data_IF_381659184687
#
_entry.id   IF_381659184687
#
_cell.length_a   1.000
_cell.length_b   1.000
_cell.length_c   1.000
_cell.angle_alpha   90.00
_cell.angle_beta   90.00
_cell.angle_gamma   90.00
#
_symmetry.space_group_name_H-M   'P 1'
#
loop_
_entity.id
_entity.type
_entity.pdbx_description
1 polymer ?
#
# COMPACT_ATOMS: atom_id res chain seq x y z
N UNK A 1 -6.55 -30.47 3.35
CA UNK A 1 -7.05 -30.38 4.52
C UNK A 1 -6.16 -29.34 5.29
N UNK A 2 -5.13 -28.62 5.17
CA UNK A 2 -4.41 -27.95 5.93
C UNK A 2 -4.94 -25.85 5.15
N UNK A 3 -5.15 -25.85 4.03
CA UNK A 3 -5.78 -24.81 3.19
C UNK A 3 -7.07 -24.46 4.18
N UNK A 4 -8.21 -25.15 4.14
CA UNK A 4 -9.21 -24.71 4.57
C UNK A 4 -9.24 -24.35 5.78
N UNK A 5 -8.06 -24.83 6.64
CA UNK A 5 -7.97 -24.23 8.08
C UNK A 5 -6.96 -22.89 8.24
N UNK A 6 -6.09 -22.87 7.15
CA UNK A 6 -5.45 -21.49 6.57
C UNK A 6 -6.76 -20.17 6.41
N UNK A 7 -7.26 -20.58 5.94
CA UNK A 7 -8.29 -19.79 5.26
C UNK A 7 -9.27 -19.38 6.19
N UNK A 8 -9.89 -20.43 7.13
CA UNK A 8 -10.75 -20.06 8.14
C UNK A 8 -10.14 -19.28 8.97
N UNK A 9 -8.99 -19.55 9.38
CA UNK A 9 -8.19 -18.15 10.29
C UNK A 9 -8.01 -16.78 9.67
N UNK A 10 -8.08 -16.81 8.53
CA UNK A 10 -7.96 -15.53 7.94
C UNK A 10 -9.46 -14.70 8.00
N UNK A 11 -10.25 -15.80 8.19
CA UNK A 11 -11.90 -14.92 8.26
C UNK A 11 -12.19 -14.86 9.38
N UNK A 12 -12.21 -13.64 10.31
CA UNK A 12 -12.79 -13.48 11.40
C UNK A 12 -13.85 -13.14 12.08
N UNK A 13 -14.80 -13.56 10.30
CA UNK A 13 -16.49 -13.55 10.40
C UNK A 13 -17.01 -14.97 10.91
N UNK A 14 -18.04 -14.58 11.98
CA UNK A 14 -18.80 -16.19 12.49
C UNK A 14 -19.80 -16.33 11.33
N UNK A 15 -19.50 -16.75 10.10
CA UNK A 15 -19.90 -17.31 9.11
C UNK A 15 -20.34 -18.60 9.34
N UNK A 16 -21.46 -19.26 9.76
CA UNK A 16 -22.39 -20.28 9.51
C UNK A 16 -21.61 -21.25 8.39
N UNK A 17 -20.98 -21.75 8.21
CA UNK A 17 -20.41 -22.42 7.08
C UNK A 17 -21.37 -23.31 6.20
N UNK A 18 -21.44 -22.83 4.62
CA UNK A 18 -21.24 -24.03 3.39
C UNK A 18 -19.76 -24.63 3.32
N UNK A 19 -20.11 -26.05 3.14
CA UNK A 19 -18.72 -26.50 3.28
C UNK A 19 -18.13 -26.49 1.78
N UNK A 20 -18.24 -26.16 0.88
CA UNK A 20 -17.21 -25.71 -0.73
C UNK A 20 -17.57 -24.86 -1.23
N UNK A 21 -16.61 -22.98 -0.38
CA UNK A 21 -16.66 -22.45 -1.49
C UNK A 21 -15.28 -22.50 -2.29
N UNK A 22 -15.52 -22.69 -3.31
CA UNK A 22 -14.50 -22.99 -4.48
C UNK A 22 -13.71 -21.29 -4.45
N UNK A 23 -12.91 -21.02 -3.47
CA UNK A 23 -12.06 -19.84 -4.08
C UNK A 23 -11.11 -20.27 -5.19
N UNK A 24 -11.09 -19.18 -5.94
CA UNK A 24 -10.15 -18.99 -6.83
C UNK A 24 -9.02 -18.44 -5.94
N UNK A 25 -7.67 -18.98 -6.53
CA UNK A 25 -6.98 -18.74 -5.07
C UNK A 25 -6.17 -17.34 -5.41
N UNK A 26 -6.37 -16.47 -6.63
CA UNK A 26 -5.97 -15.13 -6.89
C UNK A 26 -6.72 -14.37 -8.14
N UNK A 27 -7.29 -13.68 -8.35
CA UNK A 27 -7.52 -12.65 -9.46
C UNK A 27 -6.79 -11.31 -9.22
N UNK A 28 -5.76 -11.21 -10.01
CA UNK A 28 -4.95 -9.94 -10.29
C UNK A 28 -6.00 -9.14 -10.60
N UNK A 29 -6.06 -7.75 -9.74
CA UNK A 29 -7.11 -6.75 -10.35
C UNK A 29 -5.52 -5.60 -10.07
N UNK A 30 -5.48 -4.90 -11.36
CA UNK A 30 -5.03 -3.71 -11.48
C UNK A 30 -5.73 -2.49 -11.55
N UNK A 31 -5.97 -1.26 -10.85
CA UNK A 31 -6.32 -0.04 -10.17
C UNK A 31 -5.86 0.98 -10.58
N UNK A 32 -5.84 1.91 -11.49
CA UNK A 32 -5.25 3.04 -12.13
C UNK A 32 -5.42 4.45 -11.08
N UNK A 33 -4.41 5.07 -10.76
CA UNK A 33 -5.14 6.50 -10.48
C UNK A 33 -5.25 6.74 -11.24
N UNK A 34 -6.14 8.38 -10.89
CA UNK A 34 -6.91 9.37 -12.08
C UNK A 34 -5.49 9.82 -12.82
N UNK A 35 -4.55 10.25 -13.06
CA UNK A 35 -3.24 10.99 -13.73
C UNK A 35 -2.12 9.74 -13.89
N UNK A 36 -1.88 9.88 -15.18
CA UNK A 36 -0.28 8.88 -15.49
C UNK A 36 1.29 9.72 -14.26
N UNK A 37 0.71 10.96 -13.91
CA UNK A 37 2.30 11.69 -13.45
C UNK A 37 1.74 13.06 -12.52
N UNK A 38 2.07 12.66 -11.34
CA UNK A 38 2.04 13.73 -10.13
C UNK A 38 3.42 14.31 -9.64
N UNK A 39 2.82 15.24 -9.49
CA UNK A 39 4.03 15.91 -8.23
C UNK A 39 4.14 16.42 -7.33
N UNK A 40 5.03 16.84 -6.67
CA UNK A 40 4.85 17.31 -5.63
C UNK A 40 3.81 18.20 -4.94
N UNK A 41 3.25 17.80 -4.07
CA UNK A 41 2.04 18.88 -3.49
C UNK A 41 0.31 17.85 -4.48
N UNK A 42 0.73 17.30 -5.21
CA UNK A 42 -0.80 16.70 -6.33
C UNK A 42 -1.26 15.61 -4.76
N UNK A 43 -2.16 15.67 -5.05
CA UNK A 43 -3.39 14.27 -4.33
C UNK A 43 -3.45 13.37 -5.22
N UNK A 44 -3.03 12.06 -5.37
CA UNK A 44 -2.80 10.88 -5.76
C UNK A 44 -4.52 10.43 -5.41
N UNK A 45 -5.33 9.70 -7.14
CA UNK A 45 -7.19 9.15 -6.08
C UNK A 45 -7.07 8.27 -6.70
N UNK A 46 -7.30 7.17 -6.10
CA UNK A 46 -6.79 5.64 -6.54
C UNK A 46 -8.49 4.74 -6.22
N UNK A 47 -9.49 4.49 -7.36
CA UNK A 47 -10.60 4.18 -6.47
C UNK A 47 -10.72 2.22 -6.66
N UNK A 48 -10.89 2.11 -5.47
CA UNK A 48 -10.87 0.44 -5.58
C UNK A 48 -12.09 -0.30 -5.97
N UNK A 49 -11.37 -1.29 -7.45
CA UNK A 49 -13.13 -1.55 -8.04
C UNK A 49 -13.92 -2.17 -7.23
N UNK A 50 -15.26 -2.14 -8.33
CA UNK A 50 -16.73 -2.73 -7.31
C UNK A 50 -16.79 -3.84 -8.14
N UNK A 51 -16.74 -4.80 -6.73
CA UNK A 51 -17.05 -6.31 -7.09
C UNK A 51 -17.14 -7.12 -5.83
N UNK A 52 -17.35 -7.97 -5.92
CA UNK A 52 -17.55 -9.10 -4.75
C UNK A 52 -16.68 -10.00 -4.55
N UNK A 53 -15.17 -9.57 -4.34
CA UNK A 53 -14.08 -9.44 -3.97
C UNK A 53 -14.09 -9.53 -2.90
N UNK A 54 -12.82 -10.67 -2.11
CA UNK A 54 -11.81 -9.99 -0.97
C UNK A 54 -10.41 -9.56 -1.32
N UNK A 55 -10.37 -8.80 -0.38
CA UNK A 55 -8.92 -8.35 -0.99
C UNK A 55 -7.69 -8.80 0.09
N UNK A 56 -6.82 -8.73 -0.16
CA UNK A 56 -5.60 -9.44 0.94
C UNK A 56 -4.48 -8.09 0.70
N UNK A 57 -4.26 -7.62 1.84
CA UNK A 57 -3.48 -6.55 2.16
C UNK A 57 -1.81 -6.96 2.20
N UNK A 58 -1.93 -8.28 2.36
CA UNK A 58 -0.62 -8.40 2.73
C UNK A 58 0.21 -8.48 1.31
N UNK A 59 -0.87 -9.09 0.15
CA UNK A 59 -0.38 -9.48 -1.42
C UNK A 59 -0.86 -8.41 -2.08
N UNK A 60 -1.46 -7.40 -1.90
CA UNK A 60 -1.71 -6.08 -2.56
C UNK A 60 -0.67 -4.74 -2.62
N UNK A 61 -0.29 -4.36 -3.52
CA UNK A 61 0.77 -3.24 -3.06
C UNK A 61 0.41 -1.94 -4.17
N UNK A 62 0.80 -0.64 -3.78
CA UNK A 62 1.02 -0.05 -4.59
C UNK A 62 2.41 0.01 -5.43
N UNK A 63 2.21 0.40 -6.35
CA UNK A 63 3.38 0.65 -7.23
C UNK A 63 3.56 1.83 -7.83
N UNK A 64 4.78 2.78 -7.49
CA UNK A 64 5.19 3.71 -8.21
C UNK A 64 6.50 3.77 -8.74
N UNK A 65 5.97 4.30 -10.04
CA UNK A 65 7.47 4.57 -10.16
C UNK A 65 7.75 6.32 -10.02
N UNK A 66 8.90 6.64 -9.46
CA UNK A 66 9.55 7.87 -9.18
C UNK A 66 10.59 7.89 -10.02
N UNK A 67 10.68 9.17 -10.47
CA UNK A 67 11.70 10.20 -11.38
C UNK A 67 12.21 11.24 -10.79
N UNK A 68 13.39 11.63 -10.50
CA UNK A 68 13.48 13.00 -10.04
C UNK A 68 13.97 14.14 -11.15
N UNK A 69 13.45 15.26 -10.86
CA UNK A 69 13.16 15.99 -11.65
C UNK A 69 14.50 16.47 -12.35
N UNK A 70 15.64 16.33 -11.90
CA UNK A 70 17.25 17.24 -12.43
C UNK A 70 18.16 16.31 -11.51
N UNK A 71 19.19 15.80 -11.83
CA UNK A 71 20.18 15.24 -11.71
C UNK A 71 19.57 13.65 -11.01
N UNK A 72 20.37 13.45 -9.73
CA UNK A 72 20.41 12.11 -8.99
C UNK A 72 19.71 12.59 -7.59
N UNK A 73 18.88 11.81 -7.36
CA UNK A 73 18.48 11.40 -5.68
C UNK A 73 18.29 10.25 -5.45
N UNK A 74 17.75 10.29 -3.68
CA UNK A 74 17.68 8.90 -3.10
C UNK A 74 16.41 9.27 -2.01
N UNK A 75 16.38 8.21 -1.62
CA UNK A 75 15.00 8.37 -0.67
C UNK A 75 16.08 8.50 1.05
N UNK A 76 17.44 8.70 0.88
CA UNK A 76 18.09 8.76 2.32
C UNK A 76 17.85 7.51 3.16
N UNK A 77 17.41 7.52 4.37
CA UNK A 77 17.00 6.50 5.44
C UNK A 77 15.90 6.15 5.04
N UNK A 78 14.90 6.46 4.39
CA UNK A 78 13.23 6.01 4.38
C UNK A 78 13.60 4.72 3.02
N UNK A 79 12.09 4.76 2.73
CA UNK A 79 11.37 4.55 1.19
C UNK A 79 10.56 5.28 0.68
N UNK A 80 10.49 4.72 -0.54
CA UNK A 80 9.18 5.54 -1.44
C UNK A 80 8.26 6.11 -1.17
N UNK A 81 7.67 5.40 0.52
CA UNK A 81 6.62 5.76 1.24
C UNK A 81 6.52 7.23 1.81
N UNK A 82 7.90 7.86 1.97
CA UNK A 82 8.17 8.66 2.33
C UNK A 82 8.25 10.16 1.76
N UNK A 83 7.64 9.51 0.62
CA UNK A 83 6.92 10.49 -0.48
C UNK A 83 5.68 10.85 -0.83
N UNK A 84 4.63 9.84 0.47
CA UNK A 84 3.20 10.16 1.14
C UNK A 84 3.17 10.75 2.51
N UNK A 85 2.10 11.69 2.49
CA UNK A 85 2.55 12.45 3.45
C UNK A 85 1.27 12.22 4.26
N UNK A 86 -0.04 11.95 3.56
CA UNK A 86 -1.02 11.86 3.92
C UNK A 86 -2.10 10.79 2.94
N UNK A 87 -2.54 10.22 4.04
CA UNK A 87 -3.63 8.75 3.28
C UNK A 87 -4.49 9.02 4.02
N UNK A 88 -5.76 9.21 3.01
CA UNK A 88 -6.83 9.06 3.47
C UNK A 88 -7.93 8.02 2.28
N UNK A 89 -8.84 7.28 3.35
CA UNK A 89 -9.45 6.16 2.63
C UNK A 89 -11.22 6.23 3.13
N UNK A 90 -11.65 6.39 1.91
CA UNK A 90 -13.23 6.93 2.33
C UNK A 90 -13.74 5.33 1.71
N UNK A 91 -14.98 5.19 2.23
CA UNK A 91 -16.00 4.45 1.70
C UNK A 91 -16.87 5.03 0.86
N UNK A 92 -17.04 4.08 -0.62
CA UNK A 92 -17.99 4.59 -1.50
C UNK A 92 -19.50 5.73 -0.97
N UNK A 93 -19.82 5.81 0.00
CA UNK A 93 -20.41 6.65 0.56
C UNK A 93 -20.20 8.19 1.00
N UNK A 94 -18.79 7.93 0.59
CA UNK A 94 -18.11 9.66 1.15
C UNK A 94 -17.52 9.57 2.40
N UNK A 95 -17.90 8.58 3.28
CA UNK A 95 -17.75 8.43 4.96
C UNK A 95 -16.06 7.95 4.95
N UNK A 96 -15.33 8.50 6.12
CA UNK A 96 -14.08 8.57 5.77
C UNK A 96 -13.83 7.37 6.49
N UNK A 97 -13.68 6.13 6.15
CA UNK A 97 -13.16 5.46 7.17
C UNK A 97 -11.81 5.25 7.87
N UNK A 98 -11.21 5.67 7.44
CA UNK A 98 -9.62 6.06 7.99
C UNK A 98 -8.58 7.53 7.21
N UNK A 99 -8.14 7.72 8.58
CA UNK A 99 -6.99 8.76 7.74
C UNK A 99 -5.27 8.98 8.49
N UNK A 100 -4.58 8.98 7.69
CA UNK A 100 -3.21 8.99 8.93
C UNK A 100 -2.47 10.50 8.13
N UNK A 101 -2.36 11.32 9.07
CA UNK A 101 -1.35 12.34 8.32
C UNK A 101 0.22 11.89 9.37
N UNK A 102 1.32 12.44 8.75
CA UNK A 102 2.17 12.03 8.87
C UNK A 102 2.94 11.49 8.40
N UNK A 103 2.17 10.51 6.82
CA UNK A 103 2.29 9.31 7.36
C UNK A 103 3.83 8.59 7.08
N UNK A 104 4.53 9.36 6.26
CA UNK A 104 6.17 9.29 6.29
C UNK A 104 6.92 9.10 7.03
N UNK A 105 6.52 9.97 8.26
CA UNK A 105 7.78 10.13 9.90
C UNK A 105 7.11 8.60 10.24
N UNK A 106 5.47 8.48 9.97
CA UNK A 106 5.19 6.62 10.84
C UNK A 106 6.10 5.47 10.19
N UNK A 107 5.35 5.34 9.08
CA UNK A 107 6.00 4.35 8.28
C UNK A 107 7.81 4.37 8.38
N UNK A 108 8.33 5.10 8.45
CA UNK A 108 9.55 5.25 8.71
C UNK A 108 10.25 4.73 9.78
N UNK A 109 9.37 5.81 11.07
CA UNK A 109 9.52 5.26 12.66
C UNK A 109 9.37 3.74 12.83
N UNK A 110 8.25 3.41 12.56
CA UNK A 110 7.78 2.04 12.36
C UNK A 110 8.73 0.56 11.54
N UNK A 111 8.87 1.22 10.73
CA UNK A 111 9.82 0.20 10.23
C UNK A 111 11.34 -0.05 10.65
N UNK A 112 11.63 1.31 11.22
CA UNK A 112 13.05 0.93 12.22
C UNK A 112 13.16 0.45 13.38
N UNK A 113 11.68 0.41 14.01
CA UNK A 113 11.04 -0.52 14.99
C UNK A 113 11.25 -1.50 15.06
N UNK A 114 9.77 -1.87 13.85
CA UNK A 114 9.37 -3.34 13.61
C UNK A 114 10.53 -4.26 13.00
N UNK A 115 11.15 -3.67 11.99
CA UNK A 115 11.99 -4.61 10.93
C UNK A 115 13.36 -5.13 11.37
N UNK A 116 14.15 -5.85 11.21
CA UNK A 116 15.14 -6.39 11.03
C UNK A 116 15.75 -6.20 9.87
N UNK A 117 17.26 -6.31 10.38
CA UNK A 117 18.34 -6.29 9.31
C UNK A 117 17.75 -6.63 7.66
N UNK A 118 17.58 -7.88 7.86
CA UNK A 118 17.27 -9.33 6.97
C UNK A 118 16.19 -8.68 6.14
N UNK A 119 15.01 -8.00 6.87
CA UNK A 119 14.09 -7.26 5.94
C UNK A 119 14.86 -6.16 5.25
N UNK A 120 15.41 -5.21 5.24
CA UNK A 120 15.39 -3.76 4.68
C UNK A 120 16.63 -4.69 3.76
N UNK A 121 17.35 -5.66 3.56
CA UNK A 121 18.17 -6.02 2.74
C UNK A 121 17.30 -6.65 1.33
N UNK A 122 16.31 -7.30 2.07
CA UNK A 122 15.67 -7.83 0.93
C UNK A 122 13.64 -7.33 0.90
N UNK A 123 13.27 -7.30 1.26
CA UNK A 123 11.81 -6.25 1.56
C UNK A 123 11.88 -5.05 0.93
N UNK A 124 12.82 -4.14 1.94
CA UNK A 124 13.11 -2.79 1.94
C UNK A 124 13.75 -2.29 0.72
N UNK A 125 14.81 -3.00 0.13
CA UNK A 125 14.78 -3.00 -1.33
C UNK A 125 14.17 -2.32 -2.41
N UNK A 126 13.20 -3.36 -1.73
CA UNK A 126 11.52 -2.77 -3.19
C UNK A 126 11.01 -2.01 -3.21
N UNK A 127 11.20 -1.32 -1.59
CA UNK A 127 10.44 -0.24 -1.22
C UNK A 127 11.52 1.14 -1.46
N UNK A 128 12.59 0.57 -1.72
CA UNK A 128 13.63 1.98 -1.66
C UNK A 128 14.79 2.17 -0.90
N UNK A 129 14.64 1.57 0.37
CA UNK A 129 15.45 1.56 1.54
C UNK A 129 16.49 0.99 0.97
N UNK A 130 17.74 1.72 1.40
CA UNK A 130 19.04 1.26 0.84
C UNK A 130 19.38 2.12 -0.71
N UNK A 131 18.45 3.03 -0.49
CA UNK A 131 18.95 3.77 -2.41
C UNK A 131 19.59 5.03 -1.88
N UNK A 132 21.07 5.31 -2.24
CA UNK A 132 21.88 6.10 -2.08
C UNK A 132 21.22 7.53 -2.78
N UNK A 133 21.64 8.66 -2.78
CA UNK A 133 21.58 9.81 -2.83
C UNK A 133 21.53 9.90 -4.54
N UNK A 134 21.99 8.73 -5.00
CA UNK A 134 22.64 9.01 -6.44
C UNK A 134 21.80 8.04 -7.17
N UNK A 135 21.14 7.21 -6.64
CA UNK A 135 20.55 6.04 -7.04
C UNK A 135 18.90 6.11 -8.27
N UNK A 136 18.32 7.27 -7.90
CA UNK A 136 16.96 7.80 -8.49
C UNK A 136 17.91 8.66 -9.44
N UNK A 137 17.83 8.26 -10.84
CA UNK A 137 18.08 9.30 -11.74
C UNK A 137 16.81 9.77 -13.10
N UNK A 138 16.97 10.97 -13.19
CA UNK A 138 16.44 11.77 -14.01
C UNK A 138 15.44 11.17 -15.38
N UNK A 139 16.32 10.60 -15.80
CA UNK A 139 16.53 9.85 -16.92
C UNK A 139 15.73 8.40 -17.26
N UNK A 140 15.31 8.06 -16.11
CA UNK A 140 14.89 6.61 -16.17
C UNK A 140 13.59 7.14 -14.54
N UNK A 141 12.61 5.58 -15.02
CA UNK A 141 11.59 5.18 -14.01
C UNK A 141 11.99 4.45 -12.92
N UNK A 142 12.41 4.43 -12.12
CA UNK A 142 12.73 3.80 -10.66
C UNK A 142 11.20 3.31 -10.30
N UNK A 143 10.69 2.05 -10.11
CA UNK A 143 9.96 1.26 -9.84
C UNK A 143 9.60 0.64 -8.18
N UNK A 144 9.05 1.30 -7.93
CA UNK A 144 9.23 0.77 -6.26
C UNK A 144 7.47 0.22 -5.66
N UNK A 145 7.65 -1.00 -4.68
CA UNK A 145 6.74 -0.91 -4.27
C UNK A 145 6.24 -1.46 -3.29
N UNK A 146 5.44 -0.76 -2.52
CA UNK A 146 4.97 -0.94 -1.18
C UNK A 146 3.37 -1.50 -1.21
N UNK A 147 3.64 -2.57 -0.01
CA UNK A 147 2.34 -3.52 0.65
C UNK A 147 1.29 -2.54 1.04
N UNK A 148 0.08 -2.41 0.86
CA UNK A 148 -1.16 -1.73 1.48
C UNK A 148 -0.82 -2.56 2.44
N UNK A 149 -0.79 -2.98 3.37
CA UNK A 149 -0.53 -3.76 4.77
C UNK A 149 0.52 -2.95 5.65
N UNK A 150 1.74 -2.87 4.75
CA UNK A 150 2.83 -1.36 5.19
C UNK A 150 2.85 -0.16 4.92
N UNK A 151 1.64 0.34 4.08
CA UNK A 151 1.41 1.44 3.49
C UNK A 151 0.50 2.36 4.49
N UNK A 152 -1.07 1.67 5.46
CA UNK A 152 -1.60 2.44 6.52
C UNK A 152 -2.19 1.64 7.31
N UNK A 153 -2.05 2.42 8.53
CA UNK A 153 -2.17 1.14 9.78
C UNK A 153 -3.73 0.58 9.53
N UNK A 154 -4.81 1.01 8.65
CA UNK A 154 -6.38 0.42 8.94
C UNK A 154 -5.69 -1.02 7.67
N UNK A 155 -4.60 -0.95 6.57
CA UNK A 155 -4.32 -2.83 6.07
C UNK A 155 -3.54 -3.37 7.25
N UNK A 156 -2.83 -2.75 8.00
CA UNK A 156 -2.16 -3.60 8.85
C UNK A 156 -2.51 -4.22 9.48
N UNK A 157 -3.32 -3.51 10.40
CA UNK A 157 -4.71 -4.34 11.39
C UNK A 157 -5.30 -5.53 10.81
N UNK A 158 -5.39 -5.63 9.25
CA UNK A 158 -5.86 -6.86 8.78
C UNK A 158 -4.58 -7.93 8.07
N UNK A 159 -3.54 -7.56 8.77
CA UNK A 159 -2.68 -8.83 7.76
C UNK A 159 -2.87 -9.93 7.92
N UNK A 160 -3.49 -10.62 8.73
CA UNK A 160 -3.86 -11.96 8.78
C UNK A 160 -4.96 -12.27 8.15
N UNK A 161 -5.95 -11.20 7.62
CA UNK A 161 -7.64 -11.00 7.56
C UNK A 161 -7.79 -10.65 6.00
N UNK A 162 -8.50 -11.18 5.23
CA UNK A 162 -8.95 -10.88 3.82
C UNK A 162 -10.22 -9.46 4.52
N UNK A 163 -10.10 -8.66 3.81
CA UNK A 163 -10.80 -7.51 3.48
C UNK A 163 -12.30 -7.67 2.98
N UNK A 164 -13.27 -7.33 3.53
CA UNK A 164 -14.49 -7.74 2.93
C UNK A 164 -15.39 -6.96 1.70
N UNK A 165 -15.59 -7.27 0.71
CA UNK A 165 -16.57 -6.37 -0.36
C UNK A 165 -17.10 -5.17 -0.19
N UNK A 166 -17.48 -5.63 1.56
CA UNK A 166 -18.83 -4.45 2.14
C UNK A 166 -17.84 -2.81 2.51
N UNK A 167 -16.87 -3.42 2.70
CA UNK A 167 -15.82 -2.26 3.12
C UNK A 167 -15.08 -1.77 2.30
N UNK A 168 -14.86 -2.72 1.19
CA UNK A 168 -13.40 -2.02 -0.07
C UNK A 168 -14.02 -1.30 -1.05
N UNK A 169 -15.23 -2.48 -1.40
CA UNK A 169 -15.98 -2.30 -2.95
C UNK A 169 -16.46 -0.64 -3.45
N UNK A 170 -15.73 -0.04 -3.75
CA UNK A 170 -15.77 0.89 -4.53
C UNK A 170 -15.59 2.34 -3.58
N UNK A 171 -14.58 1.72 -2.60
CA UNK A 171 -13.77 2.46 -1.72
C UNK A 171 -12.96 3.68 -2.63
N UNK A 172 -12.53 4.73 -2.05
CA UNK A 172 -11.72 5.82 -2.22
C UNK A 172 -10.71 5.96 -1.52
N UNK A 173 -9.41 5.63 -2.07
CA UNK A 173 -7.92 6.28 -1.60
C UNK A 173 -7.50 7.09 -1.71
N UNK A 174 -6.79 8.08 -1.35
CA UNK A 174 -6.72 9.15 -1.40
C UNK A 174 -5.07 9.53 -0.81
N UNK A 175 -3.82 9.90 -1.54
CA UNK A 175 -2.70 10.22 -0.96
C UNK A 175 -2.26 11.30 -1.35
N UNK A 176 -1.69 11.79 -0.66
CA UNK A 176 -0.92 13.13 -1.26
C UNK A 176 0.48 13.11 -0.84
N UNK A 177 0.90 13.74 -1.93
CA UNK A 177 2.37 13.32 -2.28
C UNK A 177 3.34 14.30 -1.06
N UNK A 178 4.02 14.50 -0.55
CA UNK A 178 4.92 15.47 0.02
C UNK A 178 5.35 16.71 -0.54
N UNK A 179 5.59 17.77 -0.45
CA UNK A 179 6.27 18.70 -0.33
C UNK A 179 7.41 18.61 -0.04
N UNK A 180 8.47 18.42 -0.93
CA UNK A 180 9.49 17.94 -0.18
C UNK A 180 10.49 19.58 0.03
N UNK A 181 10.10 20.37 1.28
CA UNK A 181 10.31 21.06 1.66
C UNK A 181 11.19 21.63 1.22
N UNK A 182 11.30 22.92 0.57
CA UNK A 182 11.59 24.22 1.68
C UNK A 182 13.02 23.70 2.55
#
# INVERSE_FOLDING_TARGET
MTDAILQRNRMTYKVNQPTSVKTRPYDTIETFFTEQEYKSGDTMICDFPTGKYYVDPTKSYLKMGVRVQQGAGGFGRGSCANLISQIRLFHKSGTTISSSNRNDVNICTRDYIEKDQFWFETQGVIQGYGTSTTSIISSADNVFKIQLSELHGFFKGHNSKLLPPEIINGARMELDINNPLT
#
